data_IF_173685259903
#
_entry.id   IF_173685259903
#
_cell.length_a   1.000
_cell.length_b   1.000
_cell.length_c   1.000
_cell.angle_alpha   90.00
_cell.angle_beta   90.00
_cell.angle_gamma   90.00
#
_symmetry.space_group_name_H-M   'P 1'
#
loop_
_entity.id
_entity.type
_entity.pdbx_description
1 polymer ?
#
# COMPACT_ATOMS: atom_id res chain seq x y z
N UNK A 1 0.22 10.36 26.47
CA UNK A 1 1.90 10.19 26.95
C UNK A 1 2.27 11.44 25.65
N UNK A 2 3.50 11.70 25.66
CA UNK A 2 3.76 13.22 24.82
C UNK A 2 5.47 12.78 24.33
N UNK A 3 5.45 13.38 23.48
CA UNK A 3 7.12 13.55 22.59
C UNK A 3 8.07 13.89 23.52
N UNK A 4 7.82 14.68 24.98
CA UNK A 4 8.94 15.23 25.86
C UNK A 4 9.17 14.14 26.42
N UNK A 5 10.10 14.59 26.84
CA UNK A 5 10.50 13.96 28.18
C UNK A 5 11.36 14.45 29.38
N UNK A 6 10.52 15.04 30.31
CA UNK A 6 11.59 16.16 31.37
C UNK A 6 12.81 15.75 31.47
N UNK A 7 13.97 16.22 31.51
CA UNK A 7 15.45 15.47 31.93
C UNK A 7 15.71 16.23 33.55
N UNK A 8 15.27 16.97 33.75
CA UNK A 8 15.83 17.80 34.83
C UNK A 8 14.71 18.58 35.42
N UNK A 9 13.66 18.85 36.57
CA UNK A 9 13.09 19.79 37.75
C UNK A 9 13.66 20.36 38.57
N UNK A 10 14.60 21.34 38.45
CA UNK A 10 14.77 22.17 39.48
C UNK A 10 13.89 23.10 40.12
N UNK A 11 13.89 23.03 41.53
CA UNK A 11 12.61 23.51 42.21
C UNK A 11 13.11 24.17 43.57
N UNK A 12 13.33 26.01 43.30
CA UNK A 12 13.91 26.53 44.78
C UNK A 12 12.72 27.44 45.54
N UNK A 13 12.54 26.50 46.10
CA UNK A 13 11.21 26.51 46.64
C UNK A 13 11.74 27.09 48.11
N UNK A 14 10.86 28.33 48.79
CA UNK A 14 11.53 28.85 50.26
C UNK A 14 10.89 27.48 51.67
N UNK A 15 9.75 26.66 51.62
CA UNK A 15 9.20 25.69 51.98
C UNK A 15 8.41 24.32 51.50
N UNK A 16 8.51 23.77 51.89
CA UNK A 16 7.07 22.53 51.34
C UNK A 16 6.05 23.44 51.22
N UNK A 17 5.26 23.11 49.73
CA UNK A 17 4.21 23.31 49.45
C UNK A 17 3.61 22.35 49.08
N UNK A 18 2.37 22.38 49.89
CA UNK A 18 1.18 21.59 49.16
C UNK A 18 1.00 22.03 47.36
N UNK A 19 0.81 20.96 46.79
CA UNK A 19 0.30 21.14 45.17
C UNK A 19 -0.89 20.69 44.54
N UNK A 20 -1.74 20.96 44.24
CA UNK A 20 -2.61 20.42 43.24
C UNK A 20 -2.26 19.22 42.50
N UNK A 21 -2.35 18.09 42.34
CA UNK A 21 -2.27 17.05 41.13
C UNK A 21 -2.98 17.75 39.93
N UNK A 22 -3.89 18.54 40.00
CA UNK A 22 -4.56 19.11 38.50
C UNK A 22 -3.83 19.90 37.75
N UNK A 23 -3.65 21.23 38.82
CA UNK A 23 -2.52 22.08 38.66
C UNK A 23 -1.19 22.04 38.10
N UNK A 24 -0.76 21.07 38.78
CA UNK A 24 0.69 20.53 37.70
C UNK A 24 0.40 19.91 36.44
N UNK A 25 -0.92 18.96 35.91
CA UNK A 25 -0.88 18.62 35.24
C UNK A 25 -1.69 20.00 33.82
N UNK A 26 -2.20 20.83 34.37
CA UNK A 26 -2.47 21.45 33.46
C UNK A 26 -0.91 22.42 33.32
N UNK A 27 -0.51 23.12 33.97
CA UNK A 27 0.93 23.19 33.48
C UNK A 27 1.81 22.72 32.75
N UNK A 28 1.94 21.06 33.30
CA UNK A 28 2.45 20.04 31.92
C UNK A 28 1.86 20.40 30.78
N UNK A 29 0.33 20.53 30.68
CA UNK A 29 0.19 20.65 29.39
C UNK A 29 0.24 21.71 28.58
N UNK A 30 0.07 22.96 29.04
CA UNK A 30 0.56 24.14 28.57
C UNK A 30 1.93 24.13 28.24
N UNK A 31 2.85 23.38 28.95
CA UNK A 31 4.37 23.83 28.46
C UNK A 31 4.58 22.72 27.35
N UNK A 32 3.61 21.34 27.08
CA UNK A 32 3.67 20.69 26.32
C UNK A 32 3.19 21.16 24.46
N UNK A 33 1.67 22.09 24.96
CA UNK A 33 1.55 23.03 23.79
C UNK A 33 2.38 24.11 23.27
N UNK A 34 3.24 24.76 24.21
CA UNK A 34 4.19 25.59 23.99
C UNK A 34 5.42 25.31 22.90
N UNK A 35 5.87 23.80 23.53
CA UNK A 35 6.59 23.67 22.70
C UNK A 35 6.76 22.32 21.64
N UNK A 36 5.07 22.11 21.40
CA UNK A 36 5.03 21.55 19.61
C UNK A 36 4.81 22.74 19.20
N UNK A 37 4.53 24.13 19.64
CA UNK A 37 4.37 25.56 18.89
C UNK A 37 5.21 26.12 18.66
N UNK A 38 6.07 25.45 19.03
CA UNK A 38 7.67 26.21 18.68
C UNK A 38 8.71 25.09 17.63
N UNK A 39 8.10 23.97 18.34
CA UNK A 39 9.10 22.78 16.78
C UNK A 39 8.02 22.90 15.80
N UNK A 40 6.66 23.32 15.89
CA UNK A 40 6.09 23.88 14.37
C UNK A 40 7.11 25.06 13.55
N UNK A 41 6.86 25.85 14.25
CA UNK A 41 7.46 26.83 13.86
C UNK A 41 8.88 27.35 13.85
N UNK A 42 10.03 26.29 14.21
CA UNK A 42 11.08 25.50 14.07
C UNK A 42 11.23 24.70 13.01
N UNK A 43 10.02 24.19 12.50
CA UNK A 43 10.13 23.03 11.24
C UNK A 43 10.67 23.83 9.85
N UNK A 44 11.90 22.97 9.93
CA UNK A 44 12.58 23.52 8.78
C UNK A 44 12.16 22.18 7.81
N UNK A 45 11.69 22.45 6.74
CA UNK A 45 11.47 21.39 5.47
C UNK A 45 13.09 20.29 5.05
N UNK A 46 13.16 19.28 5.23
CA UNK A 46 14.52 18.91 4.67
C UNK A 46 14.63 18.85 3.23
N UNK A 47 15.77 19.69 3.23
CA UNK A 47 16.45 19.79 1.31
C UNK A 47 15.64 18.24 0.51
N UNK A 48 15.38 18.15 -0.21
CA UNK A 48 15.07 17.27 -1.28
C UNK A 48 16.21 16.51 -1.75
N UNK A 49 17.24 15.02 -1.35
CA UNK A 49 17.65 14.52 -1.22
C UNK A 49 18.20 14.62 -2.69
N UNK A 50 19.56 15.01 -3.35
CA UNK A 50 19.69 14.26 -4.82
C UNK A 50 19.94 12.90 -5.16
N UNK A 51 19.30 12.72 -6.30
CA UNK A 51 19.30 11.75 -7.30
C UNK A 51 20.93 11.07 -7.36
N UNK A 52 20.45 9.49 -7.14
CA UNK A 52 21.43 8.59 -7.17
C UNK A 52 21.66 8.55 -8.57
N UNK A 53 23.02 8.71 -8.69
CA UNK A 53 24.32 8.55 -9.71
C UNK A 53 25.21 7.62 -9.60
N UNK A 54 24.92 6.68 -10.38
CA UNK A 54 23.91 5.95 -11.32
C UNK A 54 23.10 5.60 -10.90
N UNK A 55 21.89 5.78 -11.68
CA UNK A 55 20.58 5.25 -11.12
C UNK A 55 20.15 3.84 -10.15
N UNK A 56 20.06 3.88 -9.63
CA UNK A 56 19.62 2.14 -9.03
C UNK A 56 18.68 1.45 -9.97
N UNK A 57 19.15 0.33 -10.26
CA UNK A 57 18.80 -0.93 -11.09
C UNK A 57 17.80 -1.38 -10.54
N UNK A 58 16.35 -1.51 -10.96
CA UNK A 58 15.44 -2.67 -10.81
C UNK A 58 15.57 -4.13 -10.45
N UNK A 59 15.16 -4.87 -9.59
CA UNK A 59 15.57 -5.56 -9.24
C UNK A 59 14.98 -6.71 -10.56
N UNK A 60 14.44 -6.53 -11.64
CA UNK A 60 13.69 -7.16 -12.30
C UNK A 60 14.09 -6.28 -13.54
N UNK A 61 14.57 -7.08 -15.00
CA UNK A 61 14.55 -6.67 -16.01
C UNK A 61 13.18 -6.76 -16.97
N UNK A 62 12.05 -7.54 -16.47
CA UNK A 62 10.88 -7.01 -17.59
C UNK A 62 9.71 -7.10 -16.28
N UNK A 63 8.99 -6.36 -16.87
CA UNK A 63 7.53 -5.99 -15.93
C UNK A 63 6.36 -6.39 -17.18
N UNK A 64 5.77 -7.07 -16.55
CA UNK A 64 4.48 -7.26 -17.06
C UNK A 64 3.19 -6.46 -16.60
N UNK A 65 1.62 -6.77 -16.86
CA UNK A 65 0.99 -5.63 -16.79
C UNK A 65 0.43 -5.97 -15.12
N UNK A 66 1.26 -6.13 -14.32
CA UNK A 66 0.52 -6.35 -13.24
C UNK A 66 1.59 -5.71 -12.23
N UNK A 67 2.78 -4.49 -12.96
CA UNK A 67 3.52 -3.64 -12.89
C UNK A 67 2.84 -2.36 -12.82
N UNK A 68 1.31 -2.11 -13.53
CA UNK A 68 0.72 -0.87 -13.91
C UNK A 68 1.10 0.13 -14.47
N UNK A 69 1.94 -0.10 -15.31
CA UNK A 69 3.31 0.65 -15.82
C UNK A 69 2.32 1.67 -16.83
N UNK A 70 1.35 2.46 -16.88
CA UNK A 70 0.55 2.83 -17.70
C UNK A 70 1.02 3.94 -18.78
N UNK A 71 1.32 5.19 -18.14
CA UNK A 71 1.87 6.43 -18.66
C UNK A 71 3.71 6.60 -18.97
N UNK A 72 3.94 7.24 -20.19
CA UNK A 72 5.17 7.73 -20.84
C UNK A 72 6.39 7.63 -19.82
N UNK A 73 6.07 8.38 -18.80
CA UNK A 73 7.03 8.94 -17.59
C UNK A 73 7.39 7.49 -16.48
N UNK A 74 6.46 6.91 -16.33
CA UNK A 74 6.47 5.47 -15.89
C UNK A 74 7.38 4.69 -16.60
N UNK A 75 7.13 4.41 -17.91
CA UNK A 75 8.08 3.55 -18.62
C UNK A 75 9.36 4.10 -18.92
N UNK A 76 9.35 5.76 -18.86
CA UNK A 76 11.05 6.35 -18.96
C UNK A 76 11.87 5.96 -17.63
N UNK A 77 10.57 5.77 -16.33
CA UNK A 77 11.85 5.81 -15.20
C UNK A 77 12.03 4.16 -15.51
N UNK A 78 11.34 3.29 -15.40
CA UNK A 78 12.06 1.70 -15.51
C UNK A 78 12.53 1.46 -16.40
N UNK A 79 12.71 2.02 -17.27
CA UNK A 79 13.96 1.76 -18.65
C UNK A 79 15.41 2.55 -18.04
N UNK A 80 15.22 3.74 -17.29
CA UNK A 80 16.48 4.44 -16.39
C UNK A 80 17.11 3.56 -15.71
N UNK A 81 16.37 2.75 -14.86
CA UNK A 81 16.57 1.90 -14.03
C UNK A 81 16.77 0.27 -14.54
N UNK A 82 17.48 0.23 -15.41
CA UNK A 82 17.38 -0.93 -16.19
C UNK A 82 16.49 -2.30 -16.88
N UNK A 83 15.42 -1.95 -16.52
CA UNK A 83 13.86 -2.72 -17.44
C UNK A 83 13.95 -2.28 -18.62
N UNK A 84 13.90 -3.58 -19.53
CA UNK A 84 14.19 -3.72 -20.85
C UNK A 84 12.97 -3.45 -21.51
N UNK A 85 11.97 -4.81 -20.70
CA UNK A 85 10.64 -5.21 -21.56
C UNK A 85 9.57 -4.52 -20.71
N UNK A 86 8.41 -3.97 -20.95
CA UNK A 86 7.75 -3.20 -19.85
C UNK A 86 5.85 -3.50 -20.45
N UNK A 87 5.17 -4.40 -20.41
CA UNK A 87 3.81 -4.93 -20.71
C UNK A 87 2.72 -3.25 -20.58
N UNK A 88 1.89 -3.39 -20.89
CA UNK A 88 0.88 -2.61 -21.27
C UNK A 88 0.49 -2.85 -19.83
N UNK A 89 -0.02 -2.01 -18.87
CA UNK A 89 -0.99 -2.11 -17.39
C UNK A 89 -2.03 -2.71 -18.06
N UNK A 90 -3.38 -3.45 -17.21
CA UNK A 90 -4.12 -3.78 -17.26
C UNK A 90 -5.18 -2.91 -17.92
N UNK A 91 -4.97 -1.84 -17.32
CA UNK A 91 -6.03 -0.71 -18.01
C UNK A 91 -5.85 -0.10 -19.01
N UNK A 92 -4.64 -0.45 -19.69
CA UNK A 92 -4.97 -0.40 -21.14
C UNK A 92 -5.31 -1.19 -22.31
N UNK A 93 -6.31 -2.35 -21.53
CA UNK A 93 -7.31 -3.22 -22.16
C UNK A 93 -6.40 -4.03 -23.34
N UNK A 94 -5.49 -4.46 -23.19
CA UNK A 94 -4.87 -5.21 -24.10
C UNK A 94 -4.94 -6.67 -23.54
N UNK A 95 -4.61 -6.95 -22.48
CA UNK A 95 -5.11 -8.12 -22.01
C UNK A 95 -6.46 -8.69 -21.61
N UNK A 96 -7.11 -9.38 -22.93
CA UNK A 96 -8.49 -9.83 -23.25
C UNK A 96 -8.32 -10.93 -22.37
N UNK A 97 -7.54 -12.16 -21.70
CA UNK A 97 -7.97 -12.91 -21.24
C UNK A 97 -8.16 -13.06 -19.51
N UNK A 98 -8.93 -14.18 -19.16
CA UNK A 98 -9.15 -14.19 -17.96
C UNK A 98 -7.65 -14.32 -17.03
N UNK A 99 -7.42 -13.04 -16.25
CA UNK A 99 -6.07 -12.84 -15.58
C UNK A 99 -6.29 -12.32 -14.22
N UNK A 100 -5.25 -12.59 -12.92
CA UNK A 100 -5.51 -11.84 -11.97
C UNK A 100 -5.21 -10.66 -12.14
N UNK A 101 -6.22 -9.83 -11.71
CA UNK A 101 -6.52 -8.75 -11.44
C UNK A 101 -6.91 -8.03 -10.23
N UNK A 102 -6.28 -8.90 -9.18
CA UNK A 102 -6.10 -8.51 -7.64
C UNK A 102 -5.11 -9.91 -7.21
N UNK A 103 -3.88 -10.21 -6.37
CA UNK A 103 -3.10 -10.80 -5.13
C UNK A 103 -3.28 -10.73 -4.17
N UNK A 104 -3.93 -11.35 -3.63
CA UNK A 104 -3.83 -11.06 -1.48
C UNK A 104 -3.22 -12.33 -1.00
N UNK A 105 -2.48 -11.94 -0.20
CA UNK A 105 -1.80 -13.00 1.06
C UNK A 105 -3.12 -14.09 2.17
N UNK A 106 -4.48 -12.90 2.00
CA UNK A 106 -5.78 -13.28 2.46
C UNK A 106 -6.31 -14.60 2.25
N UNK A 107 -6.57 -15.41 2.41
CA UNK A 107 -6.94 -16.66 1.68
C UNK A 107 -8.12 -17.21 2.43
N UNK A 108 -9.47 -17.20 1.33
CA UNK A 108 -10.53 -17.76 2.17
C UNK A 108 -10.76 -18.96 2.22
N UNK A 109 -9.89 -20.49 1.82
CA UNK A 109 -9.80 -21.18 1.72
C UNK A 109 -8.93 -21.52 3.46
N UNK A 110 -7.70 -20.94 4.11
CA UNK A 110 -7.78 -20.53 5.20
C UNK A 110 -8.52 -19.97 6.14
N UNK A 111 -9.45 -19.00 5.79
CA UNK A 111 -10.41 -18.72 6.86
C UNK A 111 -11.62 -19.74 7.04
N UNK A 112 -11.91 -20.38 6.13
CA UNK A 112 -13.12 -21.37 6.20
C UNK A 112 -12.66 -22.74 6.36
N UNK A 113 -10.98 -23.04 6.87
CA UNK A 113 -10.86 -24.18 7.34
C UNK A 113 -10.56 -25.55 6.15
N UNK A 114 -10.39 -24.59 5.60
CA UNK A 114 -10.15 -25.54 4.08
C UNK A 114 -8.82 -25.22 3.08
N UNK A 115 -8.21 -25.08 4.13
CA UNK A 115 -6.50 -24.93 3.35
C UNK A 115 -5.77 -26.09 3.75
N UNK A 116 -5.02 -26.87 2.43
CA UNK A 116 -4.42 -28.02 2.48
C UNK A 116 -2.85 -27.64 3.03
N UNK A 117 -2.61 -27.03 3.14
CA UNK A 117 -1.32 -26.73 4.20
C UNK A 117 -1.38 -27.45 6.08
N UNK A 118 -3.11 -26.27 6.15
CA UNK A 118 -3.32 -26.54 7.90
C UNK A 118 -3.39 -28.26 7.54
N UNK A 119 -4.07 -28.86 6.84
CA UNK A 119 -4.20 -30.33 6.82
C UNK A 119 -3.20 -31.53 6.97
N UNK A 120 -2.07 -31.10 6.11
CA UNK A 120 -0.79 -31.60 6.12
C UNK A 120 -0.47 -31.93 7.73
N UNK A 121 -0.46 -33.46 8.05
CA UNK A 121 -0.37 -34.39 9.43
C UNK A 121 -1.29 -34.81 10.15
N UNK A 122 -2.63 -34.09 9.98
CA UNK A 122 -3.57 -35.08 10.61
C UNK A 122 -4.74 -36.00 9.86
N UNK A 123 -4.08 -37.28 10.96
CA UNK A 123 -4.55 -38.46 10.57
C UNK A 123 -5.77 -38.81 10.06
N UNK A 124 -6.13 -38.94 8.50
CA UNK A 124 -7.34 -38.89 8.03
C UNK A 124 -8.22 -37.88 7.65
N UNK A 125 -7.65 -36.85 7.36
CA UNK A 125 -7.90 -35.31 6.80
C UNK A 125 -7.15 -35.40 5.45
N UNK A 126 -6.36 -36.37 5.29
CA UNK A 126 -5.33 -36.28 4.02
C UNK A 126 -5.92 -36.89 2.52
N UNK A 127 -6.52 -36.00 1.87
CA UNK A 127 -6.69 -36.42 0.66
C UNK A 127 -8.59 -35.94 0.33
N UNK A 128 -9.42 -35.60 1.62
CA UNK A 128 -10.41 -34.86 2.14
C UNK A 128 -10.96 -33.81 1.80
N UNK A 129 -10.11 -32.71 1.86
CA UNK A 129 -10.12 -31.36 2.07
C UNK A 129 -10.34 -31.20 -0.13
N UNK A 130 -11.26 -31.56 -0.36
CA UNK A 130 -10.99 -31.22 -2.11
C UNK A 130 -11.47 -29.42 -1.80
N UNK A 131 -11.06 -28.56 -1.90
CA UNK A 131 -11.67 -27.43 -1.63
C UNK A 131 -12.18 -27.00 -2.91
N UNK A 132 -13.33 -26.82 -3.19
CA UNK A 132 -14.41 -26.99 -4.37
C UNK A 132 -14.04 -25.42 -5.09
N UNK A 133 -14.30 -24.83 -6.07
CA UNK A 133 -14.15 -23.71 -6.81
C UNK A 133 -14.78 -22.68 -6.31
N UNK A 134 -14.30 -21.36 -5.62
CA UNK A 134 -14.44 -20.55 -5.00
C UNK A 134 -14.97 -19.57 -6.32
N UNK A 135 -15.63 -18.45 -5.91
CA UNK A 135 -16.39 -17.41 -6.85
C UNK A 135 -16.56 -16.28 -6.25
N UNK A 136 -15.83 -14.98 -6.19
CA UNK A 136 -16.54 -13.85 -5.85
C UNK A 136 -17.46 -13.27 -5.86
N UNK A 137 -18.78 -12.76 -5.88
CA UNK A 137 -19.47 -11.96 -5.81
C UNK A 137 -19.78 -10.46 -6.11
N UNK A 138 -19.92 -9.61 -6.92
CA UNK A 138 -20.39 -8.23 -6.14
C UNK A 138 -21.00 -7.60 -7.34
N UNK A 139 -22.50 -7.67 -6.87
CA UNK A 139 -23.31 -7.19 -7.62
C UNK A 139 -23.56 -8.24 -9.01
N UNK A 140 -23.56 -7.61 -9.64
CA UNK A 140 -23.81 -8.31 -11.37
C UNK A 140 -22.33 -9.17 -11.76
N UNK A 141 -21.51 -9.25 -11.03
CA UNK A 141 -20.10 -9.94 -11.18
C UNK A 141 -19.81 -11.07 -10.35
N UNK A 142 -19.32 -11.70 -11.72
CA UNK A 142 -18.49 -12.69 -10.53
C UNK A 142 -17.80 -12.92 -11.25
N UNK A 143 -16.17 -13.29 -10.02
CA UNK A 143 -15.14 -13.31 -10.48
C UNK A 143 -14.31 -15.13 -10.00
N UNK A 144 -13.71 -15.75 -10.59
CA UNK A 144 -12.86 -16.85 -10.19
C UNK A 144 -11.81 -16.64 -9.30
N UNK A 145 -12.08 -17.58 -8.09
CA UNK A 145 -10.87 -17.32 -7.09
C UNK A 145 -9.56 -18.55 -7.79
N UNK A 146 -9.09 -18.43 -7.86
CA UNK A 146 -7.79 -19.19 -7.99
C UNK A 146 -6.60 -19.32 -6.68
N UNK A 147 -6.03 -20.91 -5.97
CA UNK A 147 -4.97 -20.55 -5.12
C UNK A 147 -4.08 -20.80 -5.25
N UNK A 148 -3.24 -20.01 -4.94
CA UNK A 148 -1.59 -21.07 -5.38
C UNK A 148 -0.77 -21.03 -3.79
N UNK A 149 -0.72 -22.41 -3.49
CA UNK A 149 -0.79 -22.62 -2.22
C UNK A 149 0.84 -22.37 -2.18
N UNK A 150 1.53 -22.68 -2.71
CA UNK A 150 3.20 -22.79 -2.77
C UNK A 150 3.69 -20.74 -2.45
N UNK A 151 3.49 -19.66 -2.81
CA UNK A 151 3.37 -18.40 -2.13
C UNK A 151 2.59 -18.03 -1.69
N UNK A 152 1.39 -19.28 -0.77
CA UNK A 152 0.36 -18.87 -0.39
C UNK A 152 -0.76 -17.61 -0.82
N UNK A 153 -0.87 -17.86 -1.66
CA UNK A 153 -1.85 -16.42 -2.33
C UNK A 153 -3.13 -17.12 -2.42
N UNK A 154 -3.81 -15.72 -3.11
CA UNK A 154 -5.36 -15.98 -3.49
C UNK A 154 -5.45 -14.75 -4.11
N UNK A 155 -5.72 -15.41 -5.98
CA UNK A 155 -5.77 -14.66 -6.56
C UNK A 155 -7.53 -14.60 -7.21
N UNK A 156 -7.72 -13.23 -7.50
CA UNK A 156 -8.85 -13.00 -7.99
C UNK A 156 -8.99 -12.81 -9.56
N UNK A 157 -9.33 -13.53 -10.25
CA UNK A 157 -9.68 -13.59 -11.95
C UNK A 157 -10.62 -12.82 -12.34
N UNK A 158 -9.59 -12.27 -13.45
CA UNK A 158 -10.73 -10.90 -13.72
C UNK A 158 -10.58 -11.13 -15.54
N UNK A 159 -11.89 -10.90 -16.25
CA UNK A 159 -11.80 -10.32 -17.53
C UNK A 159 -12.00 -9.29 -18.43
N UNK A 160 -11.37 -8.55 -18.65
CA UNK A 160 -12.18 -6.71 -19.94
C UNK A 160 -13.74 -7.46 -20.28
N UNK A 161 -14.34 -6.34 -19.45
CA UNK A 161 -15.84 -5.96 -20.28
C UNK A 161 -16.00 -5.75 -21.10
N UNK A 162 -17.20 -6.55 -22.40
CA UNK A 162 -16.45 -5.79 -23.65
C UNK A 162 -17.58 -4.22 -23.38
N UNK A 163 -18.20 -3.93 -22.98
CA UNK A 163 -18.66 -2.20 -22.76
C UNK A 163 -17.71 -1.44 -22.69
N UNK A 164 -16.73 -1.91 -21.56
CA UNK A 164 -15.13 -1.19 -21.71
C UNK A 164 -14.23 -0.82 -22.99
N UNK A 165 -14.27 -2.02 -23.89
CA UNK A 165 -13.32 -1.72 -24.82
C UNK A 165 -14.47 -1.11 -25.73
N UNK A 166 -15.14 -0.78 -25.91
CA UNK A 166 -16.35 0.35 -26.57
C UNK A 166 -16.25 1.97 -25.96
N UNK A 167 -15.82 2.34 -24.75
CA UNK A 167 -15.52 3.51 -24.27
C UNK A 167 -14.13 3.58 -25.32
N UNK A 168 -13.90 5.28 -25.35
CA UNK A 168 -12.67 5.47 -25.99
C UNK A 168 -11.85 5.67 -24.78
N UNK A 169 -10.25 5.31 -25.19
CA UNK A 169 -9.34 5.96 -24.37
C UNK A 169 -9.08 6.80 -23.70
N UNK A 170 -8.56 7.19 -22.67
CA UNK A 170 -8.23 7.88 -21.72
C UNK A 170 -7.16 8.95 -22.43
N UNK A 171 -7.70 10.03 -22.68
CA UNK A 171 -7.00 11.46 -23.50
C UNK A 171 -5.85 11.83 -22.49
N UNK A 172 -4.40 12.38 -22.66
CA UNK A 172 -3.90 12.83 -21.96
C UNK A 172 -4.45 13.95 -21.62
N UNK A 173 -4.48 14.44 -20.61
CA UNK A 173 -4.62 15.91 -20.09
C UNK A 173 -3.00 17.00 -19.61
N UNK A 174 -3.20 17.74 -20.93
CA UNK A 174 -2.04 18.85 -20.36
C UNK A 174 -2.18 19.43 -19.32
N UNK A 175 -1.32 19.45 -18.08
CA UNK A 175 -1.51 20.39 -17.43
C UNK A 175 -1.05 21.75 -17.81
N UNK A 176 -1.42 22.78 -17.86
CA UNK A 176 -0.52 24.17 -18.67
C UNK A 176 -0.25 24.65 -16.84
N UNK A 177 0.85 25.54 -16.70
CA UNK A 177 1.30 26.36 -15.29
C UNK A 177 0.19 27.36 -15.10
N UNK A 178 -0.28 27.98 -16.25
CA UNK A 178 -0.94 28.76 -16.33
C UNK A 178 -2.26 28.60 -17.46
N UNK A 179 -2.83 29.10 -16.92
CA UNK A 179 -4.74 28.53 -17.96
C UNK A 179 -4.71 29.62 -19.33
N UNK A 180 -4.55 28.74 -20.08
CA UNK A 180 -4.72 29.19 -21.35
C UNK A 180 -5.63 30.23 -22.17
N UNK A 181 -5.21 31.42 -22.73
CA UNK A 181 -6.15 32.92 -23.31
C UNK A 181 -7.55 32.71 -23.41
#
# INVERSE_FOLDING_TARGET
NTDFVAREISLELTQFWFLPASVVNQLRRDAVEQLLEIRTMGYERPPLRATAEPPAIYPQDSLSYLANVYNQKARDFYHKHGVKLIASAYEANEELDEVPVMITKHCLRFSHGLCPKEAKGVIGVQGTVTAEPMTLISGNDRYTLKFDCKPCEMHVMGKVRKHILQIAPPQPITFFEKRPA
#
